data_IF_318623246448
#
_entry.id   IF_318623246448
#
_cell.length_a   1.000
_cell.length_b   1.000
_cell.length_c   1.000
_cell.angle_alpha   90.00
_cell.angle_beta   90.00
_cell.angle_gamma   90.00
#
_symmetry.space_group_name_H-M   'P 1'
#
loop_
_entity.id
_entity.type
_entity.pdbx_description
1 polymer ?
#
# COMPACT_ATOMS: atom_id res chain seq x y z
N UNK A 1 -17.78 -2.94 8.86
CA UNK A 1 -16.15 -2.65 7.92
C UNK A 1 -15.95 -1.76 6.67
N UNK A 2 -16.41 -2.02 5.57
CA UNK A 2 -15.93 -2.03 4.65
C UNK A 2 -17.19 -0.66 4.21
N UNK A 3 -18.04 -0.17 4.91
CA UNK A 3 -19.04 0.68 4.57
C UNK A 3 -17.98 2.00 5.65
N UNK A 4 -17.90 1.87 6.42
CA UNK A 4 -17.24 3.02 7.28
C UNK A 4 -15.75 3.23 6.28
N UNK A 5 -15.00 2.29 6.02
CA UNK A 5 -13.52 2.20 5.28
C UNK A 5 -13.94 2.75 4.09
N UNK A 6 -15.28 2.77 3.62
CA UNK A 6 -15.28 3.55 2.04
C UNK A 6 -16.02 4.95 2.12
N UNK A 7 -16.42 5.50 3.32
CA UNK A 7 -16.76 6.96 3.86
C UNK A 7 -15.63 7.40 3.99
N UNK A 8 -14.56 6.87 4.67
CA UNK A 8 -13.14 7.36 5.22
C UNK A 8 -12.36 7.78 3.86
N UNK A 9 -12.42 7.21 3.02
CA UNK A 9 -12.05 7.06 1.55
C UNK A 9 -12.50 8.14 0.86
N UNK A 10 -14.02 8.26 0.76
CA UNK A 10 -14.30 9.30 0.06
C UNK A 10 -14.06 10.57 0.69
N UNK A 11 -14.21 10.60 2.14
CA UNK A 11 -13.91 11.99 2.51
C UNK A 11 -12.40 12.42 2.70
N UNK A 12 -11.28 11.76 2.55
CA UNK A 12 -10.27 11.79 2.30
C UNK A 12 -9.95 12.07 0.89
N UNK A 13 -10.46 11.62 -0.35
CA UNK A 13 -10.72 11.97 -1.67
C UNK A 13 -11.22 13.86 -1.63
N UNK A 14 -12.34 14.04 -0.42
CA UNK A 14 -12.79 15.29 -1.13
C UNK A 14 -12.12 16.08 -0.54
N UNK A 15 -11.16 15.99 0.97
CA UNK A 15 -10.49 16.95 1.52
C UNK A 15 -9.12 17.34 0.35
N UNK A 16 -9.04 16.50 0.09
CA UNK A 16 -7.55 16.32 -1.22
C UNK A 16 -8.00 16.83 -2.57
N UNK A 17 -9.34 17.32 -2.74
CA UNK A 17 -9.31 18.13 -4.24
C UNK A 17 -9.66 17.23 -5.06
N UNK A 18 -9.38 15.66 -5.18
CA UNK A 18 -9.13 14.78 -5.85
C UNK A 18 -10.83 14.56 -6.69
N UNK A 19 -11.81 14.79 -5.66
CA UNK A 19 -12.77 14.87 -5.25
C UNK A 19 -13.82 15.52 -6.46
N UNK A 20 -13.29 17.05 -6.63
CA UNK A 20 -14.07 17.94 -7.32
C UNK A 20 -13.16 17.45 -8.67
N UNK A 21 -12.09 17.47 -8.88
CA UNK A 21 -11.24 17.14 -10.23
C UNK A 21 -12.30 15.99 -10.53
N UNK A 22 -12.68 14.55 -9.99
CA UNK A 22 -13.00 13.52 -10.78
C UNK A 22 -14.69 14.32 -11.27
N UNK A 23 -15.35 14.62 -10.67
CA UNK A 23 -16.99 15.60 -10.79
C UNK A 23 -16.35 16.71 -11.74
N UNK A 24 -15.75 17.50 -12.20
CA UNK A 24 -15.17 18.39 -12.96
C UNK A 24 -14.49 17.33 -14.26
N UNK A 25 -14.39 16.41 -14.17
CA UNK A 25 -14.18 15.48 -15.65
C UNK A 25 -15.27 14.76 -15.96
N UNK A 26 -16.61 14.73 -15.24
CA UNK A 26 -18.04 14.25 -15.63
C UNK A 26 -18.86 15.44 -16.34
N UNK A 27 -17.87 16.80 -16.55
CA UNK A 27 -19.14 18.04 -16.61
C UNK A 27 -17.81 18.74 -17.27
N UNK A 28 -17.85 18.75 -18.52
CA UNK A 28 -17.57 19.99 -19.30
C UNK A 28 -17.26 20.95 -19.35
N UNK A 29 -18.35 21.40 -19.07
CA UNK A 29 -18.62 23.06 -18.37
C UNK A 29 -17.91 23.24 -17.32
N UNK A 30 -17.22 22.50 -16.58
CA UNK A 30 -16.87 22.97 -14.88
C UNK A 30 -15.56 23.26 -15.77
N UNK A 31 -14.80 22.82 -16.79
CA UNK A 31 -13.43 23.06 -16.93
C UNK A 31 -12.66 24.24 -16.42
N UNK A 32 -13.59 25.02 -16.70
CA UNK A 32 -12.98 26.56 -16.71
C UNK A 32 -12.40 26.84 -15.50
N UNK A 33 -12.60 26.38 -14.12
CA UNK A 33 -12.29 26.95 -13.17
C UNK A 33 -11.59 26.04 -12.40
N UNK A 34 -10.18 25.19 -13.25
CA UNK A 34 -9.07 24.65 -12.69
C UNK A 34 -8.46 25.53 -11.93
N UNK A 35 -8.06 25.87 -11.44
CA UNK A 35 -7.08 26.30 -10.33
C UNK A 35 -5.73 25.37 -10.41
N UNK A 36 -4.61 25.83 -10.85
CA UNK A 36 -3.19 25.11 -11.07
C UNK A 36 -2.67 24.25 -10.10
N UNK A 37 -3.86 23.41 -9.12
CA UNK A 37 -2.95 22.62 -8.04
C UNK A 37 -2.54 21.04 -8.84
N UNK A 38 -1.30 20.83 -8.13
CA UNK A 38 -1.03 19.71 -8.66
C UNK A 38 -1.35 18.73 -8.10
N UNK A 39 -2.63 18.37 -9.44
CA UNK A 39 -3.67 16.94 -9.09
C UNK A 39 -2.70 15.51 -8.57
N UNK A 40 -1.46 15.33 -9.48
CA UNK A 40 -0.80 14.65 -9.18
C UNK A 40 -0.69 14.34 -7.96
N UNK A 41 0.21 15.30 -7.22
CA UNK A 41 0.83 15.35 -6.27
C UNK A 41 -0.72 15.36 -4.76
N UNK A 42 -1.44 15.52 -4.96
CA UNK A 42 -2.71 15.39 -4.40
C UNK A 42 -3.62 14.19 -3.90
N UNK A 43 -3.42 13.64 -5.72
CA UNK A 43 -3.46 12.48 -5.52
C UNK A 43 -2.64 11.25 -4.78
N UNK A 44 -1.09 11.38 -5.01
CA UNK A 44 0.26 11.01 -3.64
C UNK A 44 -0.67 10.95 -2.48
N UNK A 45 -0.44 12.29 -2.23
CA UNK A 45 -1.22 12.56 -0.43
C UNK A 45 -2.18 12.08 -0.20
N UNK A 46 -3.34 11.85 -0.89
CA UNK A 46 -4.18 10.60 -0.84
C UNK A 46 -4.44 9.51 -0.55
N UNK A 47 -3.23 8.62 -1.48
CA UNK A 47 -2.71 7.60 -0.91
C UNK A 47 -1.91 7.15 0.00
N UNK A 48 -0.99 8.38 0.14
CA UNK A 48 -0.53 7.95 1.80
C UNK A 48 -1.14 8.35 2.67
N UNK A 49 -2.29 9.31 2.81
CA UNK A 49 -2.75 9.45 4.28
C UNK A 49 -4.23 8.08 4.43
N UNK A 50 -4.47 7.04 3.27
CA UNK A 50 -5.47 5.74 3.36
C UNK A 50 -4.55 5.07 3.78
N UNK A 51 -3.20 5.13 4.12
CA UNK A 51 -2.55 3.90 4.25
C UNK A 51 -1.77 3.00 3.59
N UNK A 52 -1.20 1.91 4.12
CA UNK A 52 -0.03 1.06 3.21
C UNK A 52 -0.77 0.19 1.82
N UNK A 53 -2.04 -0.25 2.07
CA UNK A 53 -3.09 -1.14 0.86
C UNK A 53 -2.91 0.30 -0.23
N UNK A 54 -3.33 1.51 0.25
CA UNK A 54 -3.07 2.60 -1.24
C UNK A 54 -1.72 3.02 -1.43
N UNK A 55 -1.10 2.74 -0.88
CA UNK A 55 0.73 3.28 -1.15
C UNK A 55 1.13 2.27 -1.92
N UNK A 56 0.81 1.11 -1.96
CA UNK A 56 0.95 -0.18 -2.77
C UNK A 56 0.34 -0.18 -4.18
N UNK A 57 -1.15 0.22 -3.89
CA UNK A 57 -1.67 0.45 -5.16
C UNK A 57 -0.97 1.77 -6.14
N UNK A 58 -0.77 2.95 -5.27
CA UNK A 58 0.19 4.01 -6.15
C UNK A 58 1.31 3.34 -6.42
N UNK A 59 2.26 2.84 -6.33
CA UNK A 59 3.50 2.06 -6.86
C UNK A 59 3.27 1.02 -7.19
N UNK A 60 2.08 0.41 -7.81
CA UNK A 60 1.78 -0.54 -8.86
C UNK A 60 1.10 0.49 -10.43
N UNK A 61 0.28 1.16 -9.62
CA UNK A 61 -0.09 2.37 -10.93
C UNK A 61 0.94 3.40 -11.68
N UNK A 62 1.89 3.45 -10.97
CA UNK A 62 3.31 4.09 -11.03
C UNK A 62 3.74 3.31 -12.25
N UNK A 63 3.70 2.33 -12.58
CA UNK A 63 4.21 0.96 -13.39
C UNK A 63 3.54 1.29 -14.69
N UNK A 64 2.28 1.48 -15.14
CA UNK A 64 1.18 1.35 -15.87
C UNK A 64 0.70 2.65 -16.27
N UNK A 65 1.82 3.52 -17.22
CA UNK A 65 1.17 3.91 -18.01
C UNK A 65 0.74 3.90 -19.13
N UNK A 66 -0.28 2.97 -19.45
CA UNK A 66 -1.15 2.98 -20.24
C UNK A 66 -2.06 2.84 -19.55
N UNK A 67 -2.69 3.10 -18.14
CA UNK A 67 -3.73 3.68 -17.29
C UNK A 67 -3.67 4.95 -17.21
N UNK A 68 -2.37 5.19 -16.46
CA UNK A 68 -2.15 7.05 -16.26
C UNK A 68 -1.12 7.51 -17.17
N UNK A 69 -1.57 8.49 -16.88
CA UNK A 69 -0.52 10.05 -17.46
C UNK A 69 1.09 9.54 -16.69
N UNK A 70 1.80 10.06 -17.44
CA UNK A 70 3.49 10.13 -17.40
C UNK A 70 3.56 10.86 -16.26
N UNK A 71 3.32 12.04 -15.95
CA UNK A 71 3.02 12.53 -14.86
C UNK A 71 2.24 11.98 -13.64
N UNK A 72 1.43 11.94 -13.57
CA UNK A 72 1.22 10.85 -12.66
C UNK A 72 2.20 9.64 -11.94
N UNK A 73 2.16 9.51 -12.82
CA UNK A 73 3.20 8.17 -12.49
C UNK A 73 4.42 8.35 -12.23
N UNK A 74 4.93 9.53 -12.75
CA UNK A 74 6.34 10.08 -12.06
C UNK A 74 6.23 10.77 -10.47
N UNK A 75 4.92 11.25 -10.56
CA UNK A 75 4.77 11.65 -8.66
C UNK A 75 4.49 9.98 -8.13
N UNK A 76 3.60 9.42 -8.94
CA UNK A 76 3.49 8.16 -7.69
C UNK A 76 4.40 6.93 -7.30
N UNK A 77 5.96 7.64 -8.88
CA UNK A 77 7.29 6.83 -8.50
C UNK A 77 7.80 7.08 -6.97
N UNK A 78 7.23 8.37 -6.18
CA UNK A 78 8.04 9.29 -4.82
C UNK A 78 7.37 8.70 -4.03
N UNK A 79 6.21 7.40 -4.29
CA UNK A 79 5.73 7.18 -2.73
C UNK A 79 6.64 6.32 -2.00
N UNK A 80 7.23 6.52 -0.91
CA UNK A 80 8.08 5.97 -0.10
C UNK A 80 6.95 5.06 0.66
N UNK A 81 7.93 3.97 0.76
CA UNK A 81 7.26 2.70 1.83
C UNK A 81 7.95 3.13 3.33
N UNK A 82 8.41 4.22 3.65
CA UNK A 82 9.01 4.41 4.89
C UNK A 82 8.24 5.19 5.74
N UNK A 83 7.59 3.97 6.47
CA UNK A 83 6.68 4.56 7.57
C UNK A 83 6.96 4.51 9.08
N UNK A 84 6.38 5.56 9.73
CA UNK A 84 6.56 5.16 11.35
C UNK A 84 7.23 3.51 12.01
N UNK A 85 7.85 3.48 12.72
CA UNK A 85 8.40 1.92 13.52
C UNK A 85 6.89 1.80 14.04
N UNK A 86 7.00 0.35 14.55
CA UNK A 86 5.75 -0.30 15.29
C UNK A 86 6.69 -0.93 16.34
N UNK A 87 5.85 -0.81 18.00
CA UNK A 87 6.82 -0.59 19.23
C UNK A 87 7.04 -1.85 19.36
N UNK A 88 8.36 -2.56 19.71
CA UNK A 88 9.32 -3.17 20.12
C UNK A 88 8.80 -4.62 20.70
N UNK A 89 8.10 -4.45 21.42
CA UNK A 89 7.23 -5.23 22.24
C UNK A 89 6.51 -6.42 21.39
N UNK A 90 6.05 -5.71 19.89
CA UNK A 90 5.02 -6.23 19.47
C UNK A 90 5.97 -7.45 18.24
N UNK A 91 7.39 -6.44 18.27
CA UNK A 91 8.18 -7.63 17.42
C UNK A 91 8.34 -8.75 18.18
N UNK A 92 8.52 -8.21 19.67
CA UNK A 92 9.32 -9.88 20.38
C UNK A 92 8.33 -10.40 20.39
N UNK A 93 7.20 -10.27 20.81
CA UNK A 93 5.68 -10.85 20.89
C UNK A 93 5.55 -11.91 19.27
N UNK A 94 5.75 -11.41 18.21
CA UNK A 94 5.71 -11.81 16.84
C UNK A 94 6.57 -13.44 16.67
N UNK A 95 7.91 -12.79 17.72
CA UNK A 95 8.85 -13.51 16.83
C UNK A 95 8.98 -15.07 17.75
N UNK A 96 8.24 -14.56 19.44
CA UNK A 96 8.11 -15.68 19.88
C UNK A 96 6.98 -16.55 19.79
N UNK A 97 5.72 -16.15 19.04
CA UNK A 97 4.08 -16.78 18.76
C UNK A 97 4.87 -17.52 17.28
N UNK A 98 5.50 -16.81 16.27
CA UNK A 98 5.84 -17.94 14.96
C UNK A 98 7.36 -18.41 15.22
N UNK A 99 8.57 -18.41 16.25
CA UNK A 99 9.33 -19.29 16.22
C UNK A 99 9.70 -20.38 17.44
N UNK A 100 8.62 -19.59 18.14
CA UNK A 100 8.59 -20.61 19.85
C UNK A 100 10.00 -20.47 20.46
N UNK A 101 11.02 -21.47 20.36
CA UNK A 101 12.11 -21.80 21.27
C UNK A 101 13.13 -21.19 20.59
N UNK A 102 13.14 -21.06 18.65
CA UNK A 102 13.95 -20.08 18.09
C UNK A 102 14.24 -18.96 17.96
N UNK A 103 13.31 -18.08 18.38
CA UNK A 103 13.15 -16.89 18.90
C UNK A 103 14.18 -16.66 19.83
N UNK A 104 14.61 -17.52 20.95
CA UNK A 104 15.37 -16.80 22.01
C UNK A 104 17.05 -16.38 21.56
N UNK A 105 17.26 -17.32 20.29
CA UNK A 105 18.89 -16.94 19.53
C UNK A 105 18.51 -15.54 18.80
N UNK A 106 17.48 -14.87 18.65
CA UNK A 106 17.13 -14.06 17.76
C UNK A 106 16.85 -13.09 18.92
N UNK A 107 16.73 -12.66 20.03
CA UNK A 107 16.02 -12.18 20.74
C UNK A 107 17.38 -11.91 21.71
N UNK A 108 18.09 -12.55 21.95
CA UNK A 108 19.67 -11.94 22.67
C UNK A 108 20.52 -10.72 21.98
N UNK A 109 20.26 -10.91 20.49
CA UNK A 109 21.06 -9.88 19.75
C UNK A 109 20.65 -9.28 18.80
N UNK A 110 19.43 -8.94 19.04
CA UNK A 110 18.39 -8.21 17.89
C UNK A 110 18.47 -6.65 18.23
N UNK A 111 18.55 -5.68 17.65
CA UNK A 111 18.62 -4.41 17.64
C UNK A 111 16.97 -4.31 18.07
N UNK A 112 16.75 -3.42 19.34
CA UNK A 112 15.55 -2.50 18.93
C UNK A 112 15.03 -1.53 18.46
N UNK A 113 15.99 -0.65 17.51
CA UNK A 113 15.94 -0.16 16.82
C UNK A 113 15.78 -0.52 14.91
N UNK A 114 14.36 -0.51 14.69
CA UNK A 114 14.61 -0.97 13.18
C UNK A 114 15.41 -0.25 11.85
N UNK A 115 16.25 -0.95 11.23
CA UNK A 115 16.79 -1.73 10.45
C UNK A 115 15.65 -0.30 9.19
N UNK A 116 14.57 -0.99 8.76
CA UNK A 116 13.75 -0.10 7.87
C UNK A 116 12.41 -0.47 8.41
N UNK A 117 11.12 0.43 8.42
CA UNK A 117 9.89 0.29 8.44
C UNK A 117 9.17 0.80 7.55
N UNK A 118 9.00 -0.41 6.73
CA UNK A 118 8.20 -0.22 5.33
C UNK A 118 6.57 -0.37 5.06
N UNK A 119 5.80 -0.13 4.95
CA UNK A 119 4.57 -0.31 5.05
C UNK A 119 3.89 -1.47 5.15
N UNK A 120 4.07 -2.89 5.02
CA UNK A 120 3.48 -3.80 5.62
C UNK A 120 4.57 -4.54 6.50
N UNK A 121 6.01 -3.83 6.49
CA UNK A 121 7.07 -4.93 7.29
C UNK A 121 7.86 -3.70 8.06
N UNK A 122 8.29 -4.34 9.01
CA UNK A 122 9.54 -3.72 9.96
C UNK A 122 10.80 -4.79 10.20
N UNK A 123 12.21 -4.43 9.79
CA UNK A 123 13.18 -4.75 9.60
C UNK A 123 14.06 -4.61 10.73
N UNK A 124 14.39 -6.11 11.48
CA UNK A 124 15.62 -5.17 12.81
C UNK A 124 16.27 -6.58 11.94
N UNK A 125 18.02 -5.82 12.47
CA UNK A 125 19.16 -6.59 12.51
C UNK A 125 19.44 -7.01 13.85
N UNK A 126 20.00 -8.56 13.35
CA UNK A 126 20.69 -9.24 14.63
C UNK A 126 21.66 -9.80 14.40
N UNK A 127 22.73 -10.23 15.34
CA UNK A 127 23.79 -11.41 15.10
C UNK A 127 23.80 -12.76 15.43
N UNK A 128 24.35 -13.78 14.82
CA UNK A 128 24.37 -14.98 15.22
C UNK A 128 25.33 -15.88 14.39
N UNK A 129 26.12 -16.35 15.63
CA UNK A 129 27.97 -17.03 14.95
C UNK A 129 28.34 -16.02 14.30
N UNK A 130 28.25 -14.76 14.34
CA UNK A 130 29.76 -13.75 13.76
C UNK A 130 28.79 -12.97 12.52
N UNK A 131 27.83 -13.59 12.17
CA UNK A 131 26.90 -13.38 11.34
C UNK A 131 26.08 -11.93 11.37
N UNK A 132 26.15 -10.83 11.00
CA UNK A 132 25.05 -10.19 10.38
C UNK A 132 23.59 -10.36 9.45
N UNK A 133 22.88 -10.97 10.41
CA UNK A 133 21.65 -11.31 10.30
C UNK A 133 20.58 -10.03 10.10
N UNK A 134 19.16 -10.33 9.42
CA UNK A 134 17.76 -9.66 9.69
C UNK A 134 16.49 -10.39 9.65
N UNK A 135 16.17 -10.12 10.33
CA UNK A 135 14.78 -10.10 10.53
C UNK A 135 13.55 -9.53 9.83
N UNK A 136 13.14 -10.13 9.22
CA UNK A 136 11.36 -9.09 8.90
C UNK A 136 10.38 -9.38 9.58
N UNK A 137 9.82 -8.54 9.98
CA UNK A 137 8.25 -9.11 11.10
C UNK A 137 7.33 -8.10 9.88
N UNK A 138 6.60 -8.62 10.09
CA UNK A 138 5.24 -7.97 9.29
C UNK A 138 4.45 -7.59 10.36
N UNK A 139 3.52 -6.09 9.76
CA UNK A 139 3.01 -5.14 11.08
C UNK A 139 1.84 -5.89 10.87
N UNK A 140 0.98 -5.41 12.74
CA UNK A 140 -0.22 -5.94 12.80
C UNK A 140 -1.19 -5.54 12.01
N UNK A 141 -2.43 -6.92 11.94
CA UNK A 141 -3.48 -6.47 11.72
C UNK A 141 -3.88 -6.27 9.92
N UNK A 142 -2.61 -6.45 8.95
CA UNK A 142 -2.70 -5.93 7.47
C UNK A 142 -3.92 -7.30 6.77
N UNK A 143 -3.68 -8.53 7.47
CA UNK A 143 -4.59 -9.18 6.60
C UNK A 143 -6.07 -8.57 5.93
N UNK A 144 -6.83 -8.43 7.92
CA UNK A 144 -7.20 -7.63 7.90
C UNK A 144 -8.01 -6.11 7.20
N UNK A 145 -6.81 -5.63 8.00
CA UNK A 145 -7.05 -4.07 6.81
C UNK A 145 -6.95 -4.42 5.50
N UNK A 146 -5.85 -5.28 4.70
CA UNK A 146 -6.04 -5.65 3.42
C UNK A 146 -7.25 -6.00 2.45
N UNK A 147 -8.35 -6.69 3.36
CA UNK A 147 -9.05 -8.19 2.97
C UNK A 147 -10.55 -6.48 3.13
N UNK A 148 -10.43 -5.69 4.16
CA UNK A 148 -11.31 -4.23 3.91
C UNK A 148 -11.55 -3.49 3.11
N UNK A 149 -9.76 -3.03 3.00
CA UNK A 149 -9.45 -2.14 1.93
C UNK A 149 -9.60 -2.81 0.54
N UNK A 150 -9.69 -4.08 -0.25
CA UNK A 150 -9.65 -4.36 -1.26
C UNK A 150 -11.23 -4.28 -1.22
N UNK A 151 -11.88 -4.71 -0.44
CA UNK A 151 -13.78 -4.85 -0.77
C UNK A 151 -14.04 -3.24 -1.33
N UNK A 152 -13.33 -2.07 -0.31
CA UNK A 152 -13.71 -0.91 -0.14
C UNK A 152 -13.15 -0.56 -1.99
N UNK A 153 -12.44 -0.55 -2.07
CA UNK A 153 -11.41 -0.62 -3.87
C UNK A 153 -12.68 -1.23 -4.46
N UNK A 154 -13.07 -2.56 -4.34
CA UNK A 154 -14.12 -3.07 -5.41
C UNK A 154 -15.42 -2.71 -5.76
N UNK A 155 -16.28 -2.27 -4.10
CA UNK A 155 -17.51 -1.02 -4.11
C UNK A 155 -17.29 -0.28 -4.85
N UNK A 156 -15.88 0.55 -4.79
CA UNK A 156 -15.23 2.00 -5.34
C UNK A 156 -15.31 1.99 -6.77
N UNK A 157 -15.27 0.80 -7.51
CA UNK A 157 -14.85 0.46 -8.95
C UNK A 157 -16.49 0.89 -9.15
N UNK A 158 -17.38 -0.40 -8.63
CA UNK A 158 -18.62 -1.03 -9.17
C UNK A 158 -19.53 0.30 -9.29
N UNK A 159 -19.24 1.56 -8.29
CA UNK A 159 -19.83 2.85 -8.03
C UNK A 159 -19.36 3.76 -9.31
N UNK A 160 -17.91 3.26 -9.80
CA UNK A 160 -17.69 4.46 -11.01
C UNK A 160 -18.19 3.39 -12.09
N UNK A 161 -17.79 2.92 -12.17
CA UNK A 161 -19.19 1.97 -13.65
C UNK A 161 -20.04 2.38 -14.00
N UNK A 162 -21.13 2.24 -12.78
CA UNK A 162 -22.37 2.86 -12.66
C UNK A 162 -22.82 4.55 -13.42
N UNK A 163 -21.76 4.87 -13.38
CA UNK A 163 -21.51 6.92 -13.47
C UNK A 163 -20.83 6.91 -14.48
N UNK A 164 -20.12 5.88 -15.01
CA UNK A 164 -18.90 6.24 -15.79
C UNK A 164 -18.95 5.45 -17.27
N UNK A 165 -19.99 6.07 -18.21
CA UNK A 165 -19.76 5.00 -19.55
C UNK A 165 -19.24 5.19 -20.33
N UNK A 166 -17.88 5.91 -20.03
CA UNK A 166 -16.77 6.74 -21.17
C UNK A 166 -15.38 5.66 -20.76
N UNK A 167 -14.99 4.58 -20.24
CA UNK A 167 -14.14 4.05 -20.09
C UNK A 167 -13.98 2.42 -20.88
N UNK A 168 -13.91 2.59 -21.93
CA UNK A 168 -14.10 1.35 -22.89
C UNK A 168 -13.18 0.01 -23.01
N UNK A 169 -12.09 0.66 -22.58
CA UNK A 169 -10.82 -0.09 -22.79
C UNK A 169 -10.03 -0.86 -21.24
N UNK A 170 -10.21 -0.28 -20.13
CA UNK A 170 -9.54 -1.20 -18.91
C UNK A 170 -10.72 -1.83 -18.52
N UNK A 171 -10.12 -2.86 -17.64
CA UNK A 171 -11.62 -3.40 -16.75
C UNK A 171 -11.15 -3.52 -15.56
N UNK A 172 -11.51 -2.52 -15.04
CA UNK A 172 -11.07 -2.03 -13.48
C UNK A 172 -11.31 -3.13 -12.56
N UNK A 173 -11.93 -4.10 -13.00
CA UNK A 173 -12.18 -5.52 -12.03
C UNK A 173 -11.17 -6.33 -12.28
N UNK A 174 -10.27 -6.52 -13.00
CA UNK A 174 -9.28 -7.33 -13.46
C UNK A 174 -7.91 -6.42 -12.77
N UNK A 175 -7.70 -5.14 -12.77
CA UNK A 175 -6.72 -3.99 -12.03
C UNK A 175 -7.17 -4.46 -10.63
N UNK A 176 -8.13 -4.66 -10.17
CA UNK A 176 -7.90 -4.82 -8.61
C UNK A 176 -7.84 -6.38 -8.46
N UNK A 177 -8.41 -7.39 -9.29
CA UNK A 177 -7.73 -8.40 -8.55
C UNK A 177 -6.65 -8.79 -9.08
N UNK A 178 -6.00 -8.36 -10.42
CA UNK A 178 -4.05 -8.12 -10.24
C UNK A 178 -3.67 -7.64 -9.13
N UNK A 179 -4.39 -6.64 -8.51
CA UNK A 179 -3.63 -5.54 -7.11
C UNK A 179 -3.90 -6.78 -5.83
N UNK A 180 -4.89 -7.38 -5.62
CA UNK A 180 -5.08 -8.27 -4.49
C UNK A 180 -3.61 -9.48 -4.84
N UNK A 181 -3.54 -9.81 -5.92
CA UNK A 181 -2.85 -11.10 -6.01
C UNK A 181 -1.34 -10.11 -5.69
N UNK A 182 -1.03 -9.69 -6.03
CA UNK A 182 0.02 -8.69 -6.20
C UNK A 182 0.66 -8.38 -4.27
N UNK A 183 -0.52 -7.94 -3.64
CA UNK A 183 -0.21 -7.46 -2.44
C UNK A 183 -0.17 -9.10 -1.64
N UNK A 184 -1.05 -9.82 -1.72
CA UNK A 184 -0.87 -10.94 -0.82
C UNK A 184 0.18 -12.03 -0.96
N UNK A 185 0.71 -11.85 -2.42
CA UNK A 185 2.04 -12.69 -2.33
C UNK A 185 3.13 -11.49 -1.84
N UNK A 186 3.23 -10.40 -1.67
CA UNK A 186 3.99 -9.44 -0.76
C UNK A 186 4.06 -10.05 0.91
N UNK A 187 2.81 -10.13 0.86
CA UNK A 187 2.45 -10.90 2.53
C UNK A 187 3.26 -12.12 2.59
N UNK A 188 3.47 -12.69 1.47
CA UNK A 188 3.88 -14.52 1.85
C UNK A 188 5.52 -14.18 1.55
N UNK A 189 5.89 -13.76 2.84
CA UNK A 189 7.31 -14.03 2.93
C UNK A 189 8.45 -14.83 2.75
N UNK A 190 7.77 -16.29 2.38
CA UNK A 190 8.69 -17.34 1.97
C UNK A 190 8.89 -17.54 0.43
N UNK A 191 7.91 -16.87 0.08
CA UNK A 191 8.25 -16.24 -1.70
C UNK A 191 9.57 -15.87 -1.87
N UNK A 192 9.42 -14.46 -1.06
CA UNK A 192 10.69 -13.71 -0.83
C UNK A 192 11.69 -14.62 -0.95
N UNK A 193 11.87 -14.90 0.42
CA UNK A 193 12.81 -16.01 0.27
C UNK A 193 13.35 -17.05 -0.24
N UNK A 194 12.36 -17.56 -0.73
CA UNK A 194 12.80 -18.65 -2.13
C UNK A 194 13.19 -18.06 -3.15
N UNK A 195 12.93 -16.58 -3.52
CA UNK A 195 13.59 -15.87 -4.60
C UNK A 195 15.03 -15.05 -4.19
N UNK A 196 15.11 -14.81 -3.02
CA UNK A 196 16.81 -14.81 -2.18
C UNK A 196 17.76 -15.64 -2.63
N UNK A 197 17.04 -16.99 -1.88
CA UNK A 197 17.91 -18.10 -2.37
C UNK A 197 18.11 -18.52 -3.86
N UNK A 198 17.87 -17.48 -4.56
CA UNK A 198 18.69 -17.86 -6.31
C UNK A 198 19.33 -16.85 -6.84
N UNK A 199 19.51 -15.98 -5.70
CA UNK A 199 20.41 -15.14 -5.83
C UNK A 199 22.06 -14.93 -5.63
N UNK A 200 22.27 -16.32 -4.85
CA UNK A 200 23.49 -16.71 -3.79
C UNK A 200 24.16 -17.80 -5.17
#
# INVERSE_FOLDING_TARGET
>A
MTIIRLLKIFAVLRNTGIFNTFIKGFNPFLKTFSSKNNIEQNFKKTLESLGPVFIKLGQLLSTRTDIISKELAAELNNLTDNCEPIEYNYIKDQLIANLGDNAKDILEDIDPKPLASASLAQVHRFTKEDENLVVKVQKPNLDEQIEVDIKAIRLGTKILRTFYKGYPRVDLNSVVDDYENIIMNELDFRIEAALSLIHI
#
